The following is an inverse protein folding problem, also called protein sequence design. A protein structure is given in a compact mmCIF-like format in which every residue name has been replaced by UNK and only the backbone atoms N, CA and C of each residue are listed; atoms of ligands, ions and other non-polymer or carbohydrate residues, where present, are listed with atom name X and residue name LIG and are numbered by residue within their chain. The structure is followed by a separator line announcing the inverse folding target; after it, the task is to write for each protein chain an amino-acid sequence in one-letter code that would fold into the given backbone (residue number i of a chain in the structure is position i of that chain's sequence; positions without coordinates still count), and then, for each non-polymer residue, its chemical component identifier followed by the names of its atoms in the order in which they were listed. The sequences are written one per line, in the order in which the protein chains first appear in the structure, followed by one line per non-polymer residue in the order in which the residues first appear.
data_IF_698010277846
#
_entry.id   IF_698010277846
#
_cell.length_a   1.000
_cell.length_b   1.000
_cell.length_c   1.000
_cell.angle_alpha   90.00
_cell.angle_beta   90.00
_cell.angle_gamma   90.00
#
_symmetry.space_group_name_H-M   'P 1'
#
loop_
_entity.id
_entity.type
_entity.pdbx_description
1 polymer ?
#
# COMPACT_ATOMS: atom_id res chain seq x y z
N UNK A 1 -43.74 78.17 -42.59
CA UNK A 1 -42.40 79.25 -41.78
C UNK A 1 -42.16 78.96 -40.32
N UNK A 2 -41.57 78.29 -39.58
CA UNK A 2 -40.66 78.66 -38.58
C UNK A 2 -39.61 77.44 -38.17
N UNK A 3 -38.36 77.41 -38.21
CA UNK A 3 -37.16 76.51 -37.41
C UNK A 3 -37.06 77.29 -36.63
N UNK A 4 -37.04 76.23 -35.02
CA UNK A 4 -35.70 76.69 -34.41
C UNK A 4 -36.27 77.46 -32.85
N UNK A 5 -35.89 76.80 -31.23
CA UNK A 5 -34.50 76.56 -31.34
C UNK A 5 -34.55 76.29 -30.07
N UNK A 6 -34.03 75.52 -29.40
CA UNK A 6 -33.13 75.06 -28.32
C UNK A 6 -33.90 75.19 -26.64
N UNK A 7 -33.63 73.98 -26.04
CA UNK A 7 -32.96 74.04 -24.47
C UNK A 7 -32.85 72.27 -23.93
N UNK A 8 -31.40 71.72 -23.62
CA UNK A 8 -30.94 71.69 -22.92
C UNK A 8 -31.40 71.40 -21.67
N UNK A 9 -30.89 70.12 -21.12
CA UNK A 9 -29.94 69.57 -19.70
C UNK A 9 -30.44 68.16 -19.51
N UNK A 10 -29.34 67.65 -19.84
CA UNK A 10 -28.65 66.53 -18.51
C UNK A 10 -29.82 65.47 -18.84
N UNK A 11 -28.96 64.23 -19.14
CA UNK A 11 -28.68 62.30 -18.41
C UNK A 11 -27.27 62.07 -18.19
N UNK A 12 -27.36 61.99 -17.27
CA UNK A 12 -25.92 61.52 -16.60
C UNK A 12 -26.13 59.95 -16.94
N UNK A 13 -25.01 59.35 -17.15
CA UNK A 13 -24.49 58.42 -17.27
C UNK A 13 -25.28 57.26 -16.36
N UNK A 14 -25.59 56.29 -16.88
CA UNK A 14 -25.67 54.81 -15.85
C UNK A 14 -25.05 53.61 -16.62
N UNK A 15 -23.94 53.37 -16.87
CA UNK A 15 -23.69 51.99 -17.78
C UNK A 15 -24.23 50.75 -16.91
N UNK A 16 -26.10 50.39 -17.79
CA UNK A 16 -26.28 49.19 -17.21
C UNK A 16 -25.45 48.26 -17.74
N UNK A 17 -24.75 47.92 -16.55
CA UNK A 17 -23.71 46.31 -16.68
C UNK A 17 -24.96 45.63 -16.79
N UNK A 18 -25.55 45.14 -17.84
CA UNK A 18 -25.92 43.65 -18.23
C UNK A 18 -25.30 42.15 -16.97
N UNK A 19 -25.58 42.27 -15.81
CA UNK A 19 -25.14 41.06 -15.38
C UNK A 19 -26.34 39.91 -15.54
N UNK A 20 -26.75 38.48 -16.50
CA UNK A 20 -26.71 37.65 -16.98
C UNK A 20 -26.94 37.18 -15.76
N UNK A 21 -27.68 36.47 -15.11
CA UNK A 21 -27.80 35.97 -13.32
C UNK A 21 -27.85 34.47 -13.35
N UNK A 22 -26.86 33.83 -15.06
CA UNK A 22 -27.50 32.32 -15.21
C UNK A 22 -26.26 31.42 -15.29
N UNK A 23 -25.37 31.37 -14.52
CA UNK A 23 -24.33 30.31 -14.13
C UNK A 23 -25.00 29.59 -12.73
N UNK A 24 -26.18 29.09 -12.67
CA UNK A 24 -25.45 27.93 -11.35
C UNK A 24 -24.93 26.80 -11.79
N UNK A 25 -23.77 27.19 -10.51
CA UNK A 25 -22.49 26.55 -10.73
C UNK A 25 -23.08 25.00 -9.51
N UNK A 26 -23.71 24.31 -10.46
CA UNK A 26 -24.41 22.51 -9.81
C UNK A 26 -22.97 22.08 -9.36
N UNK A 27 -23.05 22.75 -7.72
CA UNK A 27 -21.65 21.85 -7.18
C UNK A 27 -22.00 20.37 -6.97
N UNK A 28 -21.40 19.27 -7.65
CA UNK A 28 -22.12 17.95 -7.54
C UNK A 28 -21.17 17.57 -6.26
N UNK A 29 -22.52 16.91 -5.40
CA UNK A 29 -21.93 16.38 -3.73
C UNK A 29 -20.98 15.60 -3.95
N UNK A 30 -19.87 15.25 -2.63
CA UNK A 30 -18.78 14.05 -2.59
C UNK A 30 -19.73 12.72 -2.64
N UNK A 31 -20.73 13.05 -2.83
CA UNK A 31 -21.49 11.19 -2.75
C UNK A 31 -22.03 11.33 -4.05
N UNK A 32 -21.90 12.00 -5.19
CA UNK A 32 -22.85 11.67 -6.24
C UNK A 32 -21.18 12.05 -7.47
N UNK A 33 -20.02 12.49 -7.32
CA UNK A 33 -18.82 11.80 -7.62
C UNK A 33 -18.46 10.51 -7.54
N UNK A 34 -18.30 10.10 -6.26
CA UNK A 34 -18.22 8.84 -5.54
C UNK A 34 -19.25 7.54 -6.36
N UNK A 35 -20.46 8.26 -6.54
CA UNK A 35 -21.19 7.17 -7.20
C UNK A 35 -21.37 6.91 -8.72
N UNK A 36 -20.30 7.82 -9.23
CA UNK A 36 -20.22 8.00 -10.89
C UNK A 36 -19.78 6.74 -11.41
N UNK A 37 -19.91 6.62 -12.55
CA UNK A 37 -19.45 5.70 -13.28
C UNK A 37 -18.38 5.31 -13.17
N UNK A 38 -17.89 6.57 -13.49
CA UNK A 38 -16.30 7.20 -13.53
C UNK A 38 -15.24 6.38 -12.47
N UNK A 39 -16.22 6.75 -11.21
CA UNK A 39 -15.44 6.44 -10.22
C UNK A 39 -14.96 4.74 -9.91
N UNK A 40 -16.21 4.36 -10.08
CA UNK A 40 -16.25 2.82 -10.68
C UNK A 40 -15.54 2.07 -11.71
N UNK A 41 -15.29 2.88 -12.74
CA UNK A 41 -14.05 2.64 -13.63
C UNK A 41 -12.38 2.60 -12.87
N UNK A 42 -12.35 3.93 -12.23
CA UNK A 42 -11.37 3.91 -11.30
C UNK A 42 -11.16 2.88 -10.32
N UNK A 43 -12.40 2.15 -9.75
CA UNK A 43 -11.94 1.32 -8.95
C UNK A 43 -11.18 0.28 -9.49
N UNK A 44 -11.90 -0.40 -10.42
CA UNK A 44 -12.29 -1.47 -10.92
C UNK A 44 -10.26 -1.66 -11.77
N UNK A 45 -9.94 -0.28 -12.29
CA UNK A 45 -8.18 -0.21 -12.78
C UNK A 45 -7.58 -0.24 -11.38
N UNK A 46 -7.85 0.26 -10.15
CA UNK A 46 -7.13 -0.04 -8.49
C UNK A 46 -6.81 -1.51 -9.04
N UNK A 47 -7.99 -2.15 -8.62
CA UNK A 47 -8.19 -3.45 -8.59
C UNK A 47 -7.52 -4.15 -9.68
N UNK A 48 -7.06 -4.28 -10.40
CA UNK A 48 -6.64 -4.51 -12.03
C UNK A 48 -5.62 -4.21 -11.47
N UNK A 49 -5.04 -3.15 -11.12
CA UNK A 49 -3.58 -2.83 -11.54
C UNK A 49 -2.97 -3.48 -9.97
N UNK A 50 -3.48 -3.58 -9.16
CA UNK A 50 -3.19 -3.81 -7.46
C UNK A 50 -3.18 -5.36 -7.72
N UNK A 51 -3.71 -6.41 -8.27
CA UNK A 51 -3.96 -8.03 -8.69
C UNK A 51 -2.34 -8.20 -9.59
N UNK A 52 -2.21 -7.38 -10.77
CA UNK A 52 -1.25 -7.48 -11.57
C UNK A 52 0.28 -7.47 -10.59
N UNK A 53 0.33 -6.08 -10.10
CA UNK A 53 1.44 -5.95 -9.07
C UNK A 53 1.20 -7.31 -7.67
N UNK A 54 0.31 -7.94 -7.18
CA UNK A 54 0.45 -9.25 -6.44
C UNK A 54 0.45 -10.42 -6.77
N UNK A 55 0.32 -10.77 -8.55
CA UNK A 55 1.27 -11.55 -8.95
C UNK A 55 2.18 -11.59 -9.53
N UNK A 56 2.93 -10.42 -10.08
CA UNK A 56 4.26 -10.28 -10.39
C UNK A 56 5.13 -10.39 -9.15
N UNK A 57 4.67 -10.11 -7.91
CA UNK A 57 5.38 -9.74 -6.16
C UNK A 57 5.54 -11.66 -6.04
N UNK A 58 4.29 -12.05 -5.78
CA UNK A 58 4.13 -13.61 -5.84
C UNK A 58 4.75 -14.61 -6.54
N UNK A 59 5.04 -14.46 -7.93
CA UNK A 59 5.53 -15.30 -8.91
C UNK A 59 7.06 -15.29 -8.71
N UNK A 60 7.70 -14.39 -7.94
CA UNK A 60 9.02 -14.13 -7.17
C UNK A 60 9.64 -14.56 -6.11
N UNK A 61 8.57 -14.44 -5.30
CA UNK A 61 8.39 -14.77 -3.51
C UNK A 61 9.03 -16.04 -3.46
N UNK A 62 9.95 -16.55 -2.42
CA UNK A 62 10.36 -17.47 -2.17
C UNK A 62 9.71 -17.94 -0.76
N UNK A 63 8.88 -18.87 -0.19
CA UNK A 63 8.16 -19.20 0.72
C UNK A 63 9.51 -19.34 2.19
N UNK A 64 9.31 -18.46 3.57
CA UNK A 64 10.42 -18.67 4.55
C UNK A 64 9.92 -20.02 5.14
N UNK A 65 10.88 -20.53 5.90
CA UNK A 65 10.54 -21.56 7.10
C UNK A 65 9.36 -21.40 8.11
N UNK A 66 8.72 -21.92 8.39
CA UNK A 66 7.47 -21.46 9.43
C UNK A 66 8.71 -21.19 10.78
N UNK A 67 8.07 -20.22 11.45
CA UNK A 67 8.43 -20.23 12.45
C UNK A 67 7.54 -20.70 13.65
N UNK A 68 7.62 -21.50 14.77
CA UNK A 68 6.96 -21.82 15.73
C UNK A 68 6.99 -20.99 16.99
N UNK A 69 6.11 -20.62 17.75
CA UNK A 69 6.07 -20.13 19.15
C UNK A 69 6.95 -20.38 19.92
N UNK A 70 7.68 -20.27 21.06
CA UNK A 70 8.55 -20.73 21.88
C UNK A 70 9.90 -20.81 21.33
N UNK A 71 10.14 -20.47 19.48
CA UNK A 71 10.85 -20.74 19.01
C UNK A 71 12.42 -19.57 19.01
N UNK A 72 13.60 -20.50 19.61
CA UNK A 72 14.30 -19.18 19.56
C UNK A 72 14.86 -19.02 18.05
N UNK A 73 15.43 -17.52 18.33
CA UNK A 73 15.28 -16.58 16.48
C UNK A 73 15.81 -15.43 16.61
N UNK A 74 17.30 -15.45 15.37
CA UNK A 74 17.74 -14.51 15.25
C UNK A 74 17.08 -13.12 14.69
N UNK A 75 16.95 -11.69 15.11
CA UNK A 75 16.24 -10.75 15.33
C UNK A 75 17.42 -9.73 14.47
N UNK A 76 17.08 -9.06 13.38
CA UNK A 76 18.00 -8.30 12.57
C UNK A 76 17.58 -6.67 13.17
N UNK A 77 18.70 -5.68 13.43
CA UNK A 77 18.52 -5.33 14.25
C UNK A 77 17.56 -3.87 13.37
N UNK A 78 17.39 -2.66 13.34
CA UNK A 78 16.27 -2.14 12.56
C UNK A 78 17.39 -0.36 12.10
N UNK A 79 18.80 -0.68 13.07
CA UNK A 79 19.56 0.57 12.86
C UNK A 79 20.95 0.28 12.40
N UNK A 80 21.02 -0.88 12.61
CA UNK A 80 22.33 -1.49 12.43
C UNK A 80 22.55 -2.50 10.99
N UNK A 81 21.27 -3.10 11.11
CA UNK A 81 21.10 -4.24 10.22
C UNK A 81 21.54 -5.51 9.93
N UNK A 82 22.11 -5.49 11.40
CA UNK A 82 22.79 -6.90 12.23
C UNK A 82 22.21 -7.95 12.66
N UNK A 83 22.37 -8.90 12.57
CA UNK A 83 21.68 -10.38 13.16
C UNK A 83 22.11 -10.56 14.43
N UNK A 84 22.40 -9.62 15.68
CA UNK A 84 22.82 -9.94 16.27
C UNK A 84 22.28 -10.63 17.98
N UNK A 85 20.71 -10.57 18.12
CA UNK A 85 19.81 -10.71 18.86
C UNK A 85 19.47 -11.83 18.69
N UNK A 86 19.77 -12.84 19.55
CA UNK A 86 18.57 -14.17 19.78
C UNK A 86 17.22 -13.50 20.47
N UNK A 87 16.02 -13.67 20.33
CA UNK A 87 14.84 -13.77 20.77
C UNK A 87 13.75 -14.94 21.11
N UNK A 88 12.83 -14.98 21.60
CA UNK A 88 11.84 -15.84 21.73
C UNK A 88 10.54 -15.45 20.46
N UNK A 89 10.08 -16.52 20.08
CA UNK A 89 8.91 -16.23 19.24
C UNK A 89 7.61 -16.40 20.08
N UNK A 90 6.92 -15.31 20.71
CA UNK A 90 5.22 -15.37 21.29
C UNK A 90 4.69 -15.51 20.79
N UNK A 91 4.42 -15.01 19.69
CA UNK A 91 2.90 -15.72 19.33
C UNK A 91 3.40 -14.98 17.33
N UNK A 92 2.53 -15.69 16.99
CA UNK A 92 2.33 -15.13 15.37
C UNK A 92 1.16 -14.59 15.12
N UNK A 93 0.80 -13.22 14.57
CA UNK A 93 -0.47 -12.63 14.20
C UNK A 93 -1.26 -13.30 13.03
N UNK A 94 -2.47 -13.06 13.14
CA UNK A 94 -3.54 -13.27 11.67
C UNK A 94 -2.67 -13.47 10.97
N UNK A 95 -2.20 -12.54 9.84
CA UNK A 95 -1.78 -12.17 8.75
C UNK A 95 -0.58 -12.98 8.33
N UNK A 96 0.33 -13.87 9.08
CA UNK A 96 1.47 -15.10 9.27
C UNK A 96 2.50 -14.09 8.94
N UNK A 97 2.53 -12.77 8.49
CA UNK A 97 3.57 -11.77 8.16
C UNK A 97 4.65 -11.21 9.26
N UNK A 98 3.80 -11.33 10.44
CA UNK A 98 4.63 -10.76 11.64
C UNK A 98 4.55 -11.23 12.76
N UNK A 99 5.38 -11.28 14.10
CA UNK A 99 5.73 -11.72 14.87
C UNK A 99 5.88 -11.33 15.79
N UNK A 100 5.07 -11.45 17.39
CA UNK A 100 5.67 -11.10 18.85
C UNK A 100 7.06 -11.74 19.25
N UNK A 101 7.91 -11.00 19.13
CA UNK A 101 8.99 -11.13 20.34
C UNK A 101 9.72 -10.39 21.05
N UNK A 102 9.96 -11.56 22.31
CA UNK A 102 10.23 -10.72 23.31
C UNK A 102 11.77 -10.65 23.83
N UNK A 103 12.14 -9.21 24.32
CA UNK A 103 13.48 -8.83 24.75
C UNK A 103 13.78 -9.25 25.95
N UNK A 104 14.82 -9.45 26.42
CA UNK A 104 15.47 -9.89 28.08
C UNK A 104 14.98 -8.35 28.26
N UNK A 105 14.02 -8.26 29.39
CA UNK A 105 13.53 -7.22 30.39
C UNK A 105 11.96 -7.49 29.85
N UNK A 106 11.69 -8.60 29.28
CA UNK A 106 10.17 -8.70 29.61
C UNK A 106 9.27 -7.78 28.02
N UNK A 107 9.48 -6.33 27.86
CA UNK A 107 9.39 -6.15 26.34
C UNK A 107 9.34 -6.79 25.10
N UNK A 108 7.93 -6.86 24.91
CA UNK A 108 7.50 -7.45 23.52
C UNK A 108 7.44 -6.58 22.31
N UNK A 109 7.62 -6.61 21.25
CA UNK A 109 7.67 -5.92 19.82
C UNK A 109 7.15 -6.63 18.85
N UNK A 110 6.66 -6.10 18.06
CA UNK A 110 6.33 -6.75 16.80
C UNK A 110 7.49 -6.83 15.41
N UNK A 111 7.67 -7.96 14.74
CA UNK A 111 9.08 -7.97 13.76
C UNK A 111 8.26 -8.41 12.34
N UNK A 112 8.32 -8.50 11.57
CA UNK A 112 8.22 -9.05 9.90
C UNK A 112 9.06 -10.12 9.96
N UNK A 113 8.91 -10.97 9.67
CA UNK A 113 8.82 -12.88 9.45
C UNK A 113 10.23 -12.34 8.55
N UNK A 114 10.19 -11.22 7.53
CA UNK A 114 11.87 -11.28 6.73
C UNK A 114 12.68 -10.98 7.47
N UNK A 115 12.67 -10.26 8.64
CA UNK A 115 13.53 -9.75 9.90
C UNK A 115 14.02 -10.47 11.09
N UNK A 116 13.50 -12.15 10.94
CA UNK A 116 13.88 -13.23 11.76
C UNK A 116 14.16 -14.27 10.83
N UNK A 117 15.46 -15.13 12.00
CA UNK A 117 16.25 -16.12 10.89
C UNK A 117 16.30 -17.08 12.14
N UNK A 118 15.71 -18.27 11.84
CA UNK A 118 15.98 -19.79 12.33
C UNK A 118 17.54 -19.39 13.08
N UNK A 119 17.87 -20.28 14.34
CA UNK A 119 19.13 -20.83 14.39
C UNK A 119 19.52 -21.91 13.62
N UNK A 120 20.75 -22.15 12.78
CA UNK A 120 21.16 -23.22 12.07
C UNK A 120 21.07 -24.51 13.05
N UNK A 121 20.73 -24.72 14.43
CA UNK A 121 20.86 -25.67 14.73
C UNK A 121 19.64 -26.43 14.70
N UNK A 122 18.42 -25.91 14.17
CA UNK A 122 17.11 -26.88 14.67
C UNK A 122 16.02 -26.42 13.34
N UNK A 123 16.95 -27.56 12.71
CA UNK A 123 15.61 -27.97 11.53
C UNK A 123 15.26 -29.69 12.21
N UNK A 124 14.92 -29.52 12.93
CA UNK A 124 13.98 -30.85 13.59
C UNK A 124 12.68 -30.67 13.43
N UNK A 125 11.85 -31.11 12.08
CA UNK A 125 10.55 -31.73 12.17
C UNK A 125 10.25 -31.87 13.30
N UNK A 126 9.08 -31.92 14.15
CA UNK A 126 7.92 -33.04 14.44
C UNK A 126 7.55 -33.56 13.38
N UNK A 127 7.75 -34.67 13.30
CA UNK A 127 6.99 -36.10 12.17
C UNK A 127 5.70 -35.47 12.47
N UNK A 128 5.42 -35.23 10.65
CA UNK A 128 4.29 -35.21 9.87
C UNK A 128 4.79 -36.69 8.96
N UNK A 129 3.98 -37.66 8.75
CA UNK A 129 4.07 -38.44 8.22
C UNK A 129 3.85 -38.58 6.47
N UNK A 130 4.83 -37.94 6.03
CA UNK A 130 4.45 -37.28 4.48
C UNK A 130 5.68 -37.52 3.08
N UNK A 131 5.76 -38.39 2.44
CA UNK A 131 6.97 -38.05 1.36
C UNK A 131 6.87 -37.33 1.11
N UNK A 132 8.19 -36.30 0.77
CA UNK A 132 8.14 -36.17 -0.35
C UNK A 132 9.81 -36.07 -0.58
N UNK A 133 10.45 -37.10 -1.76
CA UNK A 133 11.72 -36.42 -2.25
C UNK A 133 11.53 -35.65 -3.05
N UNK A 134 12.26 -34.58 -3.65
CA UNK A 134 13.02 -34.70 -4.60
C UNK A 134 14.15 -33.42 -5.01
N UNK A 135 14.94 -34.17 -4.69
CA UNK A 135 16.33 -33.51 -5.68
C UNK A 135 16.15 -32.71 -6.89
N UNK A 136 15.59 -31.21 -6.78
CA UNK A 136 15.85 -30.85 -8.51
C UNK A 136 16.87 -29.02 -8.31
N UNK A 137 17.85 -29.33 -7.64
CA UNK A 137 18.85 -28.21 -7.75
C UNK A 137 18.73 -28.10 -9.60
N UNK A 138 17.90 -27.49 -10.02
CA UNK A 138 18.18 -27.34 -11.69
C UNK A 138 17.29 -25.84 -11.75
N UNK A 139 18.45 -25.03 -12.22
CA UNK A 139 18.43 -24.05 -12.75
C UNK A 139 17.80 -22.54 -11.92
N UNK A 140 18.71 -22.01 -10.86
CA UNK A 140 18.00 -20.47 -10.66
C UNK A 140 17.87 -20.00 -11.22
N UNK A 141 16.97 -18.99 -12.20
CA UNK A 141 17.15 -17.50 -12.84
C UNK A 141 17.78 -16.66 -12.03
N UNK A 142 18.74 -15.90 -12.14
CA UNK A 142 19.78 -14.91 -11.67
C UNK A 142 18.72 -13.50 -11.10
N UNK A 143 18.30 -12.73 -10.30
CA UNK A 143 17.64 -11.51 -10.17
C UNK A 143 17.78 -10.60 -11.85
N UNK A 144 16.80 -10.04 -12.39
CA UNK A 144 17.19 -9.46 -13.47
C UNK A 144 17.85 -8.01 -12.71
N UNK A 145 19.01 -7.94 -12.67
CA UNK A 145 19.68 -6.41 -12.33
C UNK A 145 19.47 -5.72 -13.36
N UNK A 146 18.80 -4.67 -13.33
CA UNK A 146 18.45 -3.67 -14.35
C UNK A 146 19.89 -3.02 -14.35
N UNK A 147 20.68 -3.78 -15.59
CA UNK A 147 21.45 -2.83 -15.91
C UNK A 147 21.17 -1.30 -16.67
N UNK A 148 21.95 -0.65 -16.11
CA UNK A 148 21.70 1.11 -16.05
C UNK A 148 22.16 1.71 -17.03
#
# INVERSE_FOLDING_TARGET
MFLAETASLQHNGYLAMHFEPDFQVIHKSYYDIMSSDEYKVGEKKRDDTHEKIKQKYDETAYALPPLRIGMLVWVQDPKRRLWDKMRVVEEVRDTGRSHVVTIPGGRAYVRNRRFLRPPALECSTPEDDGKHENSNEEQRPLPRTSQK
#
